data_IF_474762321925
#
_entry.id   IF_474762321925
#
_cell.length_a   1.000
_cell.length_b   1.000
_cell.length_c   1.000
_cell.angle_alpha   90.00
_cell.angle_beta   90.00
_cell.angle_gamma   90.00
#
_symmetry.space_group_name_H-M   'P 1'
#
loop_
_entity.id
_entity.type
_entity.pdbx_description
1 polymer ?
#
# COMPACT_ATOMS: atom_id res chain seq x y z
N UNK A 1 -5.22 -28.16 5.70
CA UNK A 1 -4.78 -27.77 3.90
C UNK A 1 -4.27 -26.92 3.53
N UNK A 2 -3.09 -26.59 3.12
CA UNK A 2 -3.22 -24.93 2.37
C UNK A 2 -2.97 -25.05 0.98
N UNK A 3 -4.75 -24.19 0.81
CA UNK A 3 -4.77 -24.20 -0.73
C UNK A 3 -3.71 -22.71 -0.92
N UNK A 4 -3.26 -23.58 -1.94
CA UNK A 4 -2.05 -22.38 -2.68
C UNK A 4 -2.38 -21.98 -3.76
N UNK A 5 -3.59 -20.71 -3.90
CA UNK A 5 -4.10 -20.63 -5.27
C UNK A 5 -2.50 -19.40 -5.23
N UNK A 6 -1.87 -20.13 -7.11
CA UNK A 6 -1.48 -19.83 -7.60
C UNK A 6 -2.72 -18.06 -8.68
N UNK A 7 -2.30 -17.10 -8.29
CA UNK A 7 -3.18 -15.79 -9.20
C UNK A 7 -2.16 -15.40 -10.10
N UNK A 8 -2.51 -15.82 -11.42
CA UNK A 8 -1.69 -15.24 -12.66
C UNK A 8 -2.02 -13.94 -12.33
N UNK A 9 -1.07 -12.75 -12.53
CA UNK A 9 -1.13 -11.66 -12.43
C UNK A 9 -1.00 -11.38 -14.25
N UNK A 10 -2.45 -11.21 -14.08
CA UNK A 10 -3.49 -10.77 -15.62
C UNK A 10 -2.62 -9.44 -15.94
N UNK A 11 -2.48 -9.14 -17.24
CA UNK A 11 -2.13 -7.89 -17.72
C UNK A 11 -2.88 -6.90 -17.54
N UNK A 12 -2.64 -5.66 -16.89
CA UNK A 12 -3.04 -4.23 -16.49
C UNK A 12 -2.54 -2.90 -17.19
N UNK A 13 -3.41 -3.16 -18.29
CA UNK A 13 -3.02 -1.39 -18.85
C UNK A 13 -3.13 -0.21 -17.93
N UNK A 14 -2.74 0.37 -17.70
CA UNK A 14 -2.35 1.61 -16.88
C UNK A 14 -1.91 2.67 -17.79
N UNK A 15 -3.14 3.19 -18.07
CA UNK A 15 -2.94 4.31 -18.74
C UNK A 15 -2.72 5.98 -18.00
N UNK A 16 -1.03 6.21 -17.58
CA UNK A 16 -1.14 7.92 -17.85
C UNK A 16 -1.22 8.42 -18.96
N UNK A 17 -2.19 9.54 -18.54
CA UNK A 17 -2.24 10.27 -19.69
C UNK A 17 -1.26 10.83 -20.35
N UNK A 18 -0.97 10.46 -21.29
CA UNK A 18 0.61 10.24 -22.79
C UNK A 18 1.86 9.08 -22.26
N UNK A 19 1.12 8.49 -21.47
CA UNK A 19 2.11 7.37 -21.66
C UNK A 19 1.44 5.54 -21.66
N UNK A 20 1.61 4.77 -22.81
CA UNK A 20 1.20 3.62 -23.13
C UNK A 20 2.25 3.23 -22.80
N UNK A 21 2.37 2.79 -21.91
CA UNK A 21 2.69 1.04 -20.96
C UNK A 21 2.24 -0.14 -20.92
N UNK A 22 2.50 -0.88 -21.58
CA UNK A 22 2.12 -2.18 -22.24
C UNK A 22 3.14 -3.15 -21.68
N UNK A 23 3.06 -3.82 -19.87
CA UNK A 23 4.19 -4.13 -19.50
C UNK A 23 3.72 -5.80 -19.76
N UNK A 24 4.33 -6.63 -20.65
CA UNK A 24 4.14 -7.90 -20.73
C UNK A 24 5.25 -8.62 -19.80
N UNK A 25 4.86 -8.96 -18.66
CA UNK A 25 5.76 -9.53 -17.75
C UNK A 25 5.98 -11.05 -18.24
N UNK A 26 7.26 -11.30 -18.24
CA UNK A 26 7.77 -12.74 -18.86
C UNK A 26 8.43 -13.63 -17.80
N UNK A 27 8.73 -12.85 -16.46
CA UNK A 27 8.79 -13.54 -15.34
C UNK A 27 7.82 -13.96 -14.54
N UNK A 28 7.66 -15.54 -13.63
CA UNK A 28 7.22 -15.59 -12.54
C UNK A 28 7.49 -15.07 -11.30
N UNK A 29 7.38 -13.56 -10.72
CA UNK A 29 7.58 -12.96 -9.59
C UNK A 29 6.73 -13.65 -8.74
N UNK A 30 7.71 -14.25 -7.69
CA UNK A 30 6.82 -15.37 -6.54
C UNK A 30 6.78 -13.53 -5.21
N UNK A 31 5.59 -13.13 -5.40
CA UNK A 31 5.29 -12.23 -4.72
C UNK A 31 4.39 -12.75 -3.26
N UNK A 32 4.77 -13.15 -2.02
CA UNK A 32 3.40 -13.37 -1.48
C UNK A 32 2.28 -12.86 -0.92
N UNK A 33 1.38 -12.65 -1.44
CA UNK A 33 -0.09 -11.91 -1.08
C UNK A 33 -0.71 -12.56 -0.58
N UNK A 34 -1.37 -11.95 0.22
CA UNK A 34 -2.68 -12.26 1.04
C UNK A 34 -3.57 -12.12 0.64
N UNK A 35 -4.58 -12.78 0.18
CA UNK A 35 -6.11 -12.40 0.18
C UNK A 35 -6.21 -11.56 1.69
N UNK A 36 -7.30 -10.71 1.43
CA UNK A 36 -7.88 -10.74 3.38
C UNK A 36 -8.97 -11.24 3.31
N UNK A 37 -9.61 -12.08 4.24
CA UNK A 37 -10.41 -12.69 4.56
C UNK A 37 -11.81 -12.11 5.20
N UNK A 38 -12.60 -11.36 4.64
CA UNK A 38 -13.92 -10.97 5.02
C UNK A 38 -14.97 -11.68 5.64
N UNK A 39 -15.22 -12.56 5.28
CA UNK A 39 -16.13 -13.71 5.78
C UNK A 39 -16.91 -13.58 6.97
N UNK A 40 -15.77 -13.16 8.35
CA UNK A 40 -16.45 -12.72 9.51
C UNK A 40 -16.43 -11.01 9.65
N UNK A 41 -17.34 -10.81 10.64
CA UNK A 41 -17.51 -9.80 10.59
C UNK A 41 -17.29 -9.57 12.31
N UNK A 42 -16.51 -8.43 12.67
CA UNK A 42 -15.71 -8.09 14.28
C UNK A 42 -16.18 -6.82 14.37
N UNK A 43 -17.10 -7.02 15.22
CA UNK A 43 -17.52 -5.34 15.71
C UNK A 43 -16.90 -5.02 17.09
N UNK A 44 -15.86 -4.17 17.00
CA UNK A 44 -15.24 -3.76 18.59
C UNK A 44 -15.26 -2.71 18.82
N UNK A 45 -15.93 -2.09 20.10
CA UNK A 45 -15.92 -0.57 20.29
C UNK A 45 -14.90 0.19 20.03
N UNK A 46 -15.79 1.41 19.38
CA UNK A 46 -14.61 2.72 19.18
C UNK A 46 -15.21 3.95 19.63
N UNK A 47 -14.22 5.02 20.71
CA UNK A 47 -14.11 5.70 21.11
C UNK A 47 -14.10 7.37 20.09
N UNK A 48 -15.01 7.70 19.43
CA UNK A 48 -14.91 8.43 18.51
C UNK A 48 -14.26 9.91 19.20
N UNK A 49 -14.75 9.75 20.53
CA UNK A 49 -14.50 11.42 20.78
C UNK A 49 -13.15 11.92 21.34
N UNK A 50 -12.31 10.85 20.72
CA UNK A 50 -10.55 10.64 20.86
C UNK A 50 -9.99 10.72 22.50
N UNK A 51 -9.16 9.75 22.58
CA UNK A 51 -8.30 9.94 23.70
C UNK A 51 -7.01 11.12 23.31
N UNK A 52 -7.58 11.77 24.43
CA UNK A 52 -6.12 13.01 24.33
C UNK A 52 -5.12 12.37 24.82
N UNK A 53 -3.60 12.87 23.46
CA UNK A 53 -2.43 11.96 23.58
C UNK A 53 -1.35 12.75 24.84
N UNK A 54 -2.19 13.81 24.90
CA UNK A 54 -1.34 14.70 25.73
C UNK A 54 -1.55 14.74 27.15
N UNK A 55 -2.17 16.08 27.63
CA UNK A 55 -3.18 16.44 29.22
C UNK A 55 -4.11 15.34 29.61
N UNK A 56 -4.48 14.68 30.49
CA UNK A 56 -5.31 13.95 30.79
C UNK A 56 -6.57 14.77 31.01
N UNK A 57 -7.86 14.25 30.38
CA UNK A 57 -8.87 15.18 30.58
C UNK A 57 -9.88 14.60 31.22
N UNK A 58 -10.61 14.70 31.90
CA UNK A 58 -11.58 14.54 33.12
C UNK A 58 -12.48 12.97 32.18
N UNK A 59 -12.60 11.86 32.51
CA UNK A 59 -13.65 11.16 31.63
C UNK A 59 -14.35 11.11 31.74
N UNK A 60 -15.01 11.79 30.47
CA UNK A 60 -16.73 11.79 29.98
C UNK A 60 -17.05 10.58 29.30
N UNK A 61 -18.52 10.11 29.62
CA UNK A 61 -18.86 9.40 29.40
C UNK A 61 -18.80 9.06 27.73
N UNK A 62 -17.63 8.35 27.13
CA UNK A 62 -17.38 8.05 25.81
C UNK A 62 -19.09 7.22 25.39
N UNK A 63 -19.07 8.01 24.37
CA UNK A 63 -20.47 7.12 23.47
C UNK A 63 -19.59 6.19 22.49
N UNK A 64 -19.35 4.68 23.10
CA UNK A 64 -18.95 3.75 22.03
C UNK A 64 -19.50 3.27 20.75
N UNK A 65 -19.14 3.51 19.88
CA UNK A 65 -19.65 2.95 18.62
C UNK A 65 -19.29 1.47 18.62
N UNK A 66 -19.60 0.92 17.65
CA UNK A 66 -19.30 0.03 17.08
C UNK A 66 -19.01 -0.23 16.06
N UNK A 67 -17.24 -0.10 15.76
CA UNK A 67 -16.62 -0.40 14.26
C UNK A 67 -16.12 -2.10 13.76
N UNK A 68 -16.10 -2.34 12.38
CA UNK A 68 -15.53 -3.12 11.55
C UNK A 68 -14.20 -2.35 10.91
N UNK A 69 -13.04 -2.68 11.10
CA UNK A 69 -12.14 -1.81 10.90
C UNK A 69 -12.17 -2.61 9.47
N UNK A 70 -12.58 -3.78 8.63
CA UNK A 70 -12.39 -4.25 7.63
C UNK A 70 -12.99 -3.40 6.76
N UNK A 71 -14.55 -2.91 7.11
CA UNK A 71 -15.51 -2.05 6.52
C UNK A 71 -14.27 -0.79 6.41
N UNK A 72 -13.96 -0.06 7.05
CA UNK A 72 -13.36 1.19 7.21
C UNK A 72 -12.26 1.18 6.22
N UNK A 73 -11.25 0.12 6.46
CA UNK A 73 -10.03 0.53 5.77
C UNK A 73 -9.95 -0.34 4.29
N UNK A 74 -10.65 -1.48 3.94
CA UNK A 74 -11.14 -2.13 2.82
C UNK A 74 -12.26 -1.82 2.25
N UNK A 75 -12.20 -1.04 1.07
CA UNK A 75 -13.22 -0.29 0.11
C UNK A 75 -13.60 -1.01 -0.92
N UNK A 76 -12.56 -1.79 -1.69
CA UNK A 76 -12.18 -2.65 -2.28
C UNK A 76 -12.31 -4.40 -2.07
N UNK A 77 -12.87 -5.10 -1.67
CA UNK A 77 -12.41 -6.28 -1.39
C UNK A 77 -11.53 -6.75 -2.27
N UNK A 78 -12.01 -7.02 -3.50
CA UNK A 78 -11.20 -8.10 -4.53
C UNK A 78 -10.20 -7.32 -5.36
N UNK A 79 -10.01 -6.32 -5.15
CA UNK A 79 -8.64 -6.03 -5.59
C UNK A 79 -7.67 -5.23 -4.18
N UNK A 80 -7.93 -5.58 -3.33
CA UNK A 80 -7.23 -5.12 -1.96
C UNK A 80 -6.32 -6.02 -1.63
N UNK A 81 -5.36 -5.79 -0.99
CA UNK A 81 -4.47 -6.92 -0.53
C UNK A 81 -3.60 -7.12 0.77
N UNK A 82 -3.01 -7.75 1.52
CA UNK A 82 -2.31 -7.07 2.40
C UNK A 82 -0.32 -7.56 2.35
N UNK A 83 0.51 -6.87 2.33
CA UNK A 83 1.77 -7.42 1.91
C UNK A 83 2.68 -6.49 3.27
N UNK A 84 3.63 -7.49 3.81
CA UNK A 84 4.33 -6.92 4.64
C UNK A 84 5.43 -5.84 4.28
N UNK A 85 5.76 -4.58 5.01
CA UNK A 85 6.82 -4.17 4.95
C UNK A 85 8.21 -4.75 5.13
N UNK A 86 9.07 -4.56 4.20
CA UNK A 86 10.48 -4.99 4.08
C UNK A 86 11.33 -3.88 3.93
N UNK A 87 12.08 -3.52 4.92
CA UNK A 87 13.18 -2.73 4.69
C UNK A 87 13.20 -1.12 5.19
N UNK A 88 13.52 -0.30 5.36
CA UNK A 88 13.65 0.97 6.10
C UNK A 88 13.69 2.11 5.34
N UNK A 89 13.38 1.87 3.70
CA UNK A 89 13.13 3.57 2.81
C UNK A 89 12.04 4.33 3.02
N UNK A 90 10.99 3.87 3.91
CA UNK A 90 9.60 4.40 4.07
C UNK A 90 9.80 5.08 5.77
N UNK A 91 10.56 5.46 6.11
CA UNK A 91 10.76 5.60 7.85
C UNK A 91 10.25 6.76 7.94
N UNK A 92 11.09 7.87 7.56
CA UNK A 92 10.33 9.33 7.36
C UNK A 92 8.95 9.37 7.59
N UNK A 93 8.26 8.42 6.58
CA UNK A 93 6.87 8.01 6.14
C UNK A 93 6.37 7.60 7.35
N UNK A 94 6.45 7.50 8.41
CA UNK A 94 6.34 6.65 9.28
C UNK A 94 5.87 5.26 8.78
N UNK A 95 6.36 4.41 8.12
CA UNK A 95 5.81 3.15 7.21
C UNK A 95 7.65 2.68 7.67
N UNK A 96 7.28 1.63 8.51
CA UNK A 96 8.78 1.16 9.14
C UNK A 96 8.73 -0.36 8.53
N UNK A 97 9.38 -1.33 9.13
CA UNK A 97 9.98 -2.46 8.36
C UNK A 97 8.82 -3.41 9.67
N UNK A 98 8.24 -4.24 8.70
CA UNK A 98 7.77 -5.41 9.72
C UNK A 98 6.05 -5.11 9.95
N UNK A 99 5.75 -3.72 9.22
CA UNK A 99 4.60 -3.18 9.18
C UNK A 99 4.00 -3.85 8.38
N UNK A 100 2.29 -3.47 8.23
CA UNK A 100 1.09 -4.02 7.34
C UNK A 100 1.03 -3.01 6.24
N UNK A 101 0.89 -2.95 5.00
CA UNK A 101 0.14 -2.33 4.15
C UNK A 101 -0.95 -2.97 3.25
N UNK A 102 -1.63 -1.91 3.40
CA UNK A 102 -3.04 -2.34 2.62
C UNK A 102 -3.06 -1.99 1.25
N UNK A 103 -3.22 -2.75 0.05
CA UNK A 103 -3.23 -2.18 -0.92
C UNK A 103 -4.09 -2.11 -1.53
N UNK A 104 -4.54 -1.14 -2.38
CA UNK A 104 -5.58 -1.41 -3.39
C UNK A 104 -5.49 -1.11 -4.69
N UNK A 105 -5.39 -2.18 -5.40
CA UNK A 105 -5.10 -2.07 -7.48
C UNK A 105 -6.00 -1.40 -7.85
N UNK A 106 -7.54 -1.39 -7.51
CA UNK A 106 -8.05 -0.55 -8.39
C UNK A 106 -8.08 1.08 -7.98
N UNK A 107 -7.48 1.67 -7.38
CA UNK A 107 -7.14 2.99 -7.39
C UNK A 107 -5.59 3.58 -8.68
N UNK A 108 -6.28 4.40 -9.06
CA UNK A 108 -5.69 5.65 -9.48
C UNK A 108 -4.84 6.14 -8.93
N UNK A 109 -3.20 5.57 -9.42
CA UNK A 109 -2.03 6.33 -8.62
C UNK A 109 -2.16 7.73 -8.91
N UNK A 110 -2.05 8.82 -8.04
CA UNK A 110 -2.05 10.43 -8.11
C UNK A 110 -0.31 11.05 -7.37
N UNK A 111 -0.10 11.67 -7.79
CA UNK A 111 1.15 12.16 -7.18
C UNK A 111 1.15 13.06 -5.88
N UNK A 112 2.38 11.78 -5.15
CA UNK A 112 2.07 11.85 -3.66
C UNK A 112 1.56 10.79 -2.95
N UNK A 113 0.88 9.70 -3.28
CA UNK A 113 0.60 8.29 -3.48
C UNK A 113 1.91 7.37 -2.89
N UNK A 114 1.76 6.69 -1.80
CA UNK A 114 2.34 5.71 -1.33
C UNK A 114 2.09 4.28 -2.27
N UNK A 115 2.96 3.76 -3.11
CA UNK A 115 2.54 2.61 -4.08
C UNK A 115 3.67 1.32 -3.68
N UNK A 116 2.80 0.28 -4.01
CA UNK A 116 3.55 -1.32 -4.07
C UNK A 116 4.18 -1.39 -6.02
N UNK A 117 4.93 -1.00 -6.38
CA UNK A 117 5.64 -0.59 -7.66
C UNK A 117 6.63 -2.18 -7.94
N UNK A 118 6.40 -2.20 -9.46
CA UNK A 118 7.52 -3.33 -10.14
C UNK A 118 8.60 -2.52 -10.63
N UNK A 119 9.65 -2.62 -10.58
CA UNK A 119 10.59 -2.36 -11.51
C UNK A 119 11.92 -2.79 -11.63
N UNK A 120 12.05 -3.44 -13.41
CA UNK A 120 13.23 -3.81 -13.66
C UNK A 120 13.25 -5.44 -12.92
N UNK A 121 12.21 -6.37 -12.57
CA UNK A 121 11.99 -7.22 -12.00
C UNK A 121 11.85 -7.56 -10.33
N UNK A 122 12.21 -6.06 -9.64
CA UNK A 122 11.65 -5.70 -8.65
C UNK A 122 10.63 -5.37 -7.61
N UNK A 123 9.99 -5.28 -7.22
CA UNK A 123 8.77 -5.10 -6.09
C UNK A 123 9.46 -4.12 -5.25
N UNK A 124 9.29 -2.49 -5.48
CA UNK A 124 9.88 -1.81 -4.19
C UNK A 124 7.98 -1.00 -4.08
N UNK A 125 8.47 -0.43 -2.12
CA UNK A 125 7.56 0.42 -1.86
C UNK A 125 8.13 1.73 -1.85
N UNK A 126 7.60 2.89 -2.39
CA UNK A 126 7.75 3.78 -2.68
C UNK A 126 6.91 5.30 -2.64
N UNK A 127 7.27 6.29 -2.44
CA UNK A 127 6.35 7.50 -3.35
C UNK A 127 6.38 7.78 -4.44
N UNK A 128 5.15 7.86 -5.32
CA UNK A 128 5.08 8.13 -6.25
C UNK A 128 4.79 9.50 -6.84
N UNK A 129 6.07 9.84 -7.87
CA UNK A 129 5.70 11.50 -8.83
C UNK A 129 5.84 11.86 -9.97
N UNK A 130 4.71 12.15 -10.69
CA UNK A 130 5.35 11.99 -11.90
C UNK A 130 5.78 13.40 -12.36
N UNK A 131 6.90 13.44 -13.49
CA UNK A 131 7.37 14.65 -13.69
C UNK A 131 6.97 14.54 -15.22
N UNK A 132 5.63 15.32 -15.32
CA UNK A 132 5.44 15.42 -16.69
C UNK A 132 6.16 16.37 -17.70
N UNK A 133 7.09 17.20 -17.52
CA UNK A 133 8.55 18.08 -17.99
C UNK A 133 9.56 17.06 -18.58
N UNK A 134 9.51 16.19 -18.04
CA UNK A 134 10.51 15.68 -18.03
C UNK A 134 10.63 14.43 -18.92
N UNK A 135 8.82 14.03 -19.13
CA UNK A 135 8.63 12.44 -19.56
C UNK A 135 8.75 11.53 -18.43
N UNK A 136 9.11 11.26 -17.53
CA UNK A 136 9.16 10.81 -16.44
C UNK A 136 8.84 10.37 -15.46
N UNK A 137 8.96 9.57 -14.78
CA UNK A 137 8.40 9.44 -13.36
C UNK A 137 9.63 9.28 -12.37
N UNK A 138 9.13 9.40 -11.11
CA UNK A 138 9.92 9.09 -9.87
C UNK A 138 9.31 8.30 -9.19
N UNK A 139 10.17 7.60 -8.30
CA UNK A 139 10.09 6.34 -6.93
C UNK A 139 10.96 7.01 -5.98
N UNK A 140 10.28 7.70 -5.28
CA UNK A 140 11.27 8.32 -3.96
C UNK A 140 10.75 8.08 -2.63
N UNK A 141 11.78 7.44 -2.21
CA UNK A 141 12.07 6.85 -0.49
C UNK A 141 11.76 7.88 0.29
N UNK A 142 11.23 7.98 1.23
CA UNK A 142 11.27 8.38 2.44
C UNK A 142 12.30 7.94 3.52
N UNK A 143 13.24 8.31 3.44
CA UNK A 143 14.80 8.40 3.89
C UNK A 143 15.86 8.29 2.87
N UNK A 144 16.77 9.47 3.50
CA UNK A 144 17.66 9.73 3.08
C UNK A 144 18.82 9.00 2.46
N UNK A 145 18.67 7.87 3.21
CA UNK A 145 19.93 6.80 3.03
C UNK A 145 19.80 6.63 1.82
N UNK A 146 18.41 6.82 0.63
CA UNK A 146 18.43 6.30 -0.54
C UNK A 146 18.15 7.10 -1.52
N UNK A 147 18.65 6.77 -2.73
CA UNK A 147 18.41 7.84 -3.87
C UNK A 147 16.92 7.24 -4.66
N UNK A 148 16.36 8.62 -4.68
CA UNK A 148 15.19 8.08 -5.89
C UNK A 148 15.49 7.40 -7.12
N UNK A 149 14.13 6.46 -7.48
CA UNK A 149 14.49 5.83 -8.36
C UNK A 149 13.87 6.79 -10.02
N UNK A 150 15.05 6.96 -10.98
CA UNK A 150 14.00 7.50 -11.99
C UNK A 150 13.44 6.44 -12.80
N UNK A 151 11.98 6.36 -13.10
CA UNK A 151 11.51 5.89 -14.34
C UNK A 151 11.11 6.62 -15.51
N UNK A 152 11.87 5.60 -16.62
CA UNK A 152 11.80 5.86 -18.30
C UNK A 152 11.15 5.26 -18.70
N UNK A 153 10.96 5.32 -20.27
CA UNK A 153 10.50 4.50 -21.23
C UNK A 153 11.17 3.42 -21.13
N UNK A 154 12.71 3.24 -21.15
CA UNK A 154 13.28 2.08 -20.54
C UNK A 154 13.11 1.11 -19.59
N UNK A 155 12.61 1.17 -19.19
CA UNK A 155 12.43 0.34 -17.42
C UNK A 155 11.26 -0.50 -17.74
N UNK A 156 11.21 -1.84 -17.26
CA UNK A 156 9.61 -2.56 -16.82
C UNK A 156 9.14 -1.50 -15.77
N UNK A 157 7.75 -0.89 -16.33
CA UNK A 157 7.59 -0.57 -14.54
C UNK A 157 6.05 -0.63 -14.51
N UNK A 158 5.77 -1.27 -13.67
CA UNK A 158 4.14 -0.97 -13.30
C UNK A 158 4.02 -0.36 -11.76
N UNK A 159 3.08 0.00 -11.61
CA UNK A 159 2.26 0.37 -10.41
C UNK A 159 1.37 -0.47 -10.33
N UNK A 160 1.69 -1.78 -9.17
CA UNK A 160 0.91 -2.54 -8.91
C UNK A 160 -0.13 -2.73 -7.98
N UNK A 161 0.00 -1.13 -7.31
CA UNK A 161 -1.64 -0.79 -6.45
C UNK A 161 -0.81 0.22 -5.71
N UNK A 162 -1.95 1.14 -4.90
CA UNK A 162 -1.79 2.30 -4.11
C UNK A 162 -1.78 1.73 -2.50
N UNK A 163 -1.13 2.14 -2.06
CA UNK A 163 -0.88 1.90 0.12
C UNK A 163 -1.90 3.26 0.26
N UNK A 164 -2.91 2.47 0.86
CA UNK A 164 -4.34 3.11 1.59
C UNK A 164 -3.84 3.42 3.15
N UNK A 165 -3.78 2.55 3.30
CA UNK A 165 -3.33 2.28 5.18
C UNK A 165 -1.91 1.20 5.21
N UNK A 166 -1.66 1.72 6.32
CA UNK A 166 -0.57 1.05 7.14
C UNK A 166 -0.71 0.62 8.75
N UNK A 167 -1.15 -0.28 9.05
CA UNK A 167 -1.20 -1.24 10.52
C UNK A 167 0.30 -1.24 10.84
N UNK A 168 0.57 -0.53 12.18
CA UNK A 168 1.72 -0.70 12.65
C UNK A 168 1.66 -1.32 13.89
N UNK A 169 2.73 -2.20 14.44
CA UNK A 169 2.50 -3.22 15.53
C UNK A 169 3.55 -2.58 16.52
N UNK A 170 2.69 -2.54 18.02
CA UNK A 170 3.86 -1.82 19.15
C UNK A 170 4.58 -3.10 19.76
N UNK A 171 3.66 -4.46 19.60
CA UNK A 171 4.05 -5.08 20.63
C UNK A 171 3.42 -6.82 19.92
N UNK A 172 4.81 -7.29 20.31
CA UNK A 172 4.81 -8.73 19.55
C UNK A 172 3.94 -9.84 20.89
N UNK A 173 3.10 -10.45 19.97
CA UNK A 173 2.13 -11.61 20.60
C UNK A 173 2.53 -12.50 19.86
#
# INVERSE_FOLDING_TARGET
MKDKRHTNIDTFNFKLPNFNYLCTMKEEVKLHIYKPDLSTELELPYADAGIKAGFPSPAQDYITELIDLNKILIRHPETTFYAKVAGDSLTEASISDGDIAIIDRSLECQNGDFVAAYVDGEFTLKQFKLDETNNCAWLIPANDKYDPIKVTEDNQFLIWGVITSVIKRFRKF
#
